data_IF_976146110556
#
_entry.id   IF_976146110556
#
_cell.length_a   1.000
_cell.length_b   1.000
_cell.length_c   1.000
_cell.angle_alpha   90.00
_cell.angle_beta   90.00
_cell.angle_gamma   90.00
#
_symmetry.space_group_name_H-M   'P 1'
#
loop_
_entity.id
_entity.type
_entity.pdbx_description
1 polymer ?
2 polymer ?
3 polymer ?
4 non-polymer ?
5 water ?
#
loop_
_entity_poly.entity_id
_entity_poly.type
_entity_poly.pdbx_seq_one_letter_code
_entity_poly.pdbx_strand_id
2 'polydeoxyribonucleotide' '(DG)(DC)(DA)(DG)(DA)(DA)(DC)(DG)(DT)(DC)(DG)(DT)(DG)(DA)(DG)(DA)(DC)(DA)(DG)(DT)(DT)(DC)(DC)(DG)' ?
3 'polydeoxyribonucleotide' '(DC)(DG)(DG)(DA)(DA)(DC)(DT)(DG)(DT)(DC)(DT)(DC)(DA)(DC)(DG)(DA)(DC)(DG)(DT)(DT)(DC)(DT)(DG)(DC)' ?
#
# COMPACT_ATOMS: atom_id res chain seq x y z
N UNK A 5 19.32 -10.07 12.49
CA UNK A 5 18.69 -9.55 11.24
C UNK A 5 17.61 -10.47 10.70
N UNK A 6 17.66 -11.73 11.12
CA UNK A 6 16.81 -12.81 10.59
C UNK A 6 15.30 -12.51 10.65
N UNK A 7 14.84 -11.79 9.63
CA UNK A 7 13.44 -11.46 9.45
C UNK A 7 12.80 -12.48 8.51
N UNK A 8 11.67 -13.04 8.94
CA UNK A 8 10.98 -14.12 8.22
C UNK A 8 10.52 -13.74 6.81
N UNK A 9 10.68 -14.67 5.84
CA UNK A 9 10.28 -14.49 4.44
C UNK A 9 8.87 -13.92 4.24
N UNK A 10 7.88 -14.44 4.97
CA UNK A 10 6.50 -13.95 4.87
C UNK A 10 6.25 -12.66 5.62
N UNK A 11 7.12 -12.34 6.58
CA UNK A 11 7.09 -11.06 7.26
C UNK A 11 7.71 -9.97 6.39
N UNK A 12 8.81 -10.32 5.71
CA UNK A 12 9.45 -9.43 4.75
C UNK A 12 8.53 -9.19 3.55
N UNK A 13 7.90 -10.25 3.06
CA UNK A 13 7.00 -10.17 1.91
C UNK A 13 5.78 -9.32 2.23
N UNK A 14 5.16 -9.57 3.38
CA UNK A 14 4.03 -8.73 3.79
C UNK A 14 4.42 -7.26 3.81
N UNK A 15 5.51 -6.93 4.50
CA UNK A 15 5.92 -5.55 4.68
C UNK A 15 6.14 -4.86 3.34
N UNK A 16 6.77 -5.59 2.42
CA UNK A 16 7.01 -5.09 1.07
C UNK A 16 5.67 -4.79 0.40
N UNK A 17 4.71 -5.71 0.56
CA UNK A 17 3.35 -5.52 0.03
C UNK A 17 2.75 -4.26 0.60
N UNK A 18 2.86 -4.13 1.92
CA UNK A 18 2.31 -3.00 2.63
C UNK A 18 2.99 -1.69 2.26
N UNK A 19 4.32 -1.72 2.14
CA UNK A 19 5.11 -0.57 1.72
C UNK A 19 4.73 -0.16 0.30
N UNK A 20 4.65 -1.13 -0.61
CA UNK A 20 4.22 -0.87 -1.99
C UNK A 20 2.83 -0.22 -2.04
N UNK A 21 2.01 -0.57 -1.05
CA UNK A 21 0.67 0.01 -0.92
C UNK A 21 0.71 1.37 -0.25
N UNK A 22 0.95 1.36 1.05
CA UNK A 22 0.80 2.56 1.89
C UNK A 22 2.10 3.25 2.29
N UNK A 23 3.22 2.75 1.74
CA UNK A 23 4.53 3.26 2.10
C UNK A 23 5.16 4.17 1.07
N UNK A 24 6.39 4.60 1.35
CA UNK A 24 7.16 5.42 0.43
C UNK A 24 8.66 5.22 0.60
N UNK A 25 9.36 4.97 -0.51
CA UNK A 25 10.82 4.95 -0.57
C UNK A 25 11.23 6.21 -1.32
N UNK A 26 12.08 7.05 -0.72
CA UNK A 26 12.44 8.32 -1.34
C UNK A 26 13.80 8.86 -0.91
N UNK A 27 14.39 9.69 -1.78
CA UNK A 27 15.68 10.33 -1.54
C UNK A 27 15.56 11.84 -1.69
N UNK A 28 16.34 12.56 -0.91
CA UNK A 28 16.32 14.01 -0.95
C UNK A 28 17.67 14.56 -0.49
N UNK A 29 17.95 15.81 -0.83
CA UNK A 29 19.14 16.47 -0.30
C UNK A 29 18.75 17.65 0.56
N UNK A 30 19.40 17.76 1.71
CA UNK A 30 19.05 18.76 2.69
C UNK A 30 20.12 19.85 2.69
N UNK A 31 19.69 21.13 2.66
CA UNK A 31 20.63 22.23 2.87
C UNK A 31 21.32 22.11 4.23
N UNK A 32 22.63 22.36 4.25
CA UNK A 32 23.42 22.26 5.48
C UNK A 32 24.34 23.48 5.61
N UNK A 33 23.85 24.56 6.24
CA UNK A 33 24.60 25.82 6.36
C UNK A 33 25.83 25.75 7.28
N UNK A 34 26.32 24.54 7.55
CA UNK A 34 27.46 24.34 8.44
C UNK A 34 28.44 23.26 7.95
N UNK A 35 28.13 22.62 6.82
CA UNK A 35 28.99 21.58 6.26
C UNK A 35 30.30 22.12 5.69
N UNK A 36 31.31 21.25 5.66
CA UNK A 36 32.67 21.61 5.27
C UNK A 36 32.72 22.27 3.90
N UNK A 37 32.42 21.51 2.85
CA UNK A 37 32.53 22.02 1.49
C UNK A 37 31.18 21.92 0.81
N UNK A 38 30.78 20.68 0.49
CA UNK A 38 29.47 20.40 -0.08
C UNK A 38 28.43 20.58 1.03
N UNK A 39 27.61 21.61 0.89
CA UNK A 39 26.67 21.99 1.94
C UNK A 39 25.33 21.25 1.85
N UNK A 40 25.39 20.00 1.41
CA UNK A 40 24.21 19.16 1.35
C UNK A 40 24.53 17.75 1.82
N UNK A 41 23.66 17.22 2.67
CA UNK A 41 23.68 15.82 3.02
C UNK A 41 22.52 15.19 2.27
N UNK A 42 22.81 14.12 1.54
CA UNK A 42 21.77 13.34 0.87
C UNK A 42 21.06 12.46 1.91
N UNK A 43 19.79 12.78 2.15
CA UNK A 43 18.95 11.99 3.06
C UNK A 43 18.19 10.90 2.33
N UNK A 44 18.09 9.75 2.97
CA UNK A 44 17.43 8.58 2.41
C UNK A 44 16.47 8.01 3.44
N UNK A 45 15.31 7.55 2.99
CA UNK A 45 14.29 7.03 3.90
C UNK A 45 13.30 6.09 3.24
N UNK A 46 12.72 5.22 4.05
CA UNK A 46 11.48 4.55 3.72
C UNK A 46 10.49 4.93 4.82
N UNK A 47 9.21 4.94 4.50
CA UNK A 47 8.20 5.26 5.50
C UNK A 47 6.93 4.43 5.35
N UNK A 48 6.14 4.37 6.43
CA UNK A 48 4.83 3.73 6.39
C UNK A 48 3.83 4.70 6.97
N UNK A 49 2.78 4.97 6.20
CA UNK A 49 1.77 5.98 6.55
C UNK A 49 0.43 5.30 6.74
N UNK A 50 -0.35 5.77 7.72
CA UNK A 50 -1.62 5.13 8.08
C UNK A 50 -2.43 6.02 9.04
N UNK A 51 -3.72 5.73 9.18
CA UNK A 51 -4.58 6.53 10.03
C UNK A 51 -4.34 6.20 11.50
N UNK A 52 -4.43 7.24 12.34
CA UNK A 52 -4.16 7.18 13.78
C UNK A 52 -4.50 5.84 14.41
N UNK A 53 -5.75 5.39 14.22
CA UNK A 53 -6.31 4.22 14.89
C UNK A 53 -5.59 2.91 14.57
N UNK A 54 -4.92 2.86 13.43
CA UNK A 54 -4.25 1.64 12.98
C UNK A 54 -2.78 1.64 13.35
N UNK A 55 -2.40 2.54 14.26
CA UNK A 55 -1.02 2.66 14.74
C UNK A 55 -0.37 1.35 15.22
N UNK A 56 -1.09 0.54 16.04
CA UNK A 56 -0.52 -0.75 16.45
C UNK A 56 0.06 -1.59 15.31
N UNK A 57 -0.54 -1.49 14.12
CA UNK A 57 -0.05 -2.21 12.95
C UNK A 57 1.32 -1.72 12.48
N UNK A 58 1.52 -0.40 12.53
CA UNK A 58 2.82 0.21 12.23
C UNK A 58 3.83 -0.20 13.29
N UNK A 59 3.41 -0.07 14.54
CA UNK A 59 4.22 -0.44 15.69
C UNK A 59 4.65 -1.90 15.59
N UNK A 60 3.79 -2.75 15.04
CA UNK A 60 4.12 -4.16 14.82
C UNK A 60 5.23 -4.34 13.77
N UNK A 61 5.12 -3.62 12.66
CA UNK A 61 6.13 -3.67 11.59
C UNK A 61 7.47 -3.18 12.11
N UNK A 62 7.42 -2.09 12.87
CA UNK A 62 8.57 -1.52 13.54
C UNK A 62 9.36 -2.59 14.32
N UNK A 63 8.64 -3.31 15.19
CA UNK A 63 9.24 -4.35 16.03
C UNK A 63 9.87 -5.48 15.23
N UNK A 64 9.35 -5.73 14.03
CA UNK A 64 9.88 -6.79 13.17
C UNK A 64 11.15 -6.34 12.48
N UNK A 65 11.25 -5.04 12.21
CA UNK A 65 12.41 -4.45 11.58
C UNK A 65 13.51 -4.12 12.60
N UNK A 66 13.60 -4.91 13.66
CA UNK A 66 14.61 -4.74 14.70
C UNK A 66 14.48 -3.46 15.49
N UNK A 67 13.27 -2.88 15.49
CA UNK A 67 12.97 -1.62 16.17
C UNK A 67 13.85 -0.45 15.70
N UNK A 68 14.04 -0.35 14.39
CA UNK A 68 14.82 0.72 13.78
C UNK A 68 13.91 1.83 13.30
N UNK A 69 14.41 3.06 13.26
CA UNK A 69 13.61 4.20 12.79
C UNK A 69 12.71 4.75 13.88
N UNK A 70 11.93 5.76 13.54
CA UNK A 70 11.12 6.49 14.51
C UNK A 70 9.61 6.50 14.23
N UNK A 71 8.86 5.83 15.11
CA UNK A 71 7.39 5.81 15.05
C UNK A 71 6.77 7.16 15.46
N UNK A 72 5.54 7.38 15.03
CA UNK A 72 4.81 8.60 15.34
C UNK A 72 3.31 8.29 15.40
N UNK A 73 2.77 8.27 16.61
CA UNK A 73 1.36 7.94 16.85
C UNK A 73 0.43 8.89 16.10
N UNK A 74 0.82 10.16 16.02
CA UNK A 74 0.05 11.19 15.34
C UNK A 74 1.01 12.25 14.83
N UNK A 75 0.90 12.54 13.54
CA UNK A 75 1.78 13.53 12.92
C UNK A 75 1.16 14.92 12.85
N UNK A 76 -0.07 15.04 13.34
CA UNK A 76 -0.78 16.32 13.38
C UNK A 76 -2.22 16.22 12.93
N UNK A 77 -2.44 15.54 11.79
CA UNK A 77 -3.78 15.41 11.22
C UNK A 77 -4.38 14.02 11.38
N UNK A 78 -4.33 13.50 12.62
CA UNK A 78 -4.96 12.23 12.99
C UNK A 78 -4.45 11.06 12.17
N UNK A 79 -3.20 11.17 11.75
CA UNK A 79 -2.61 10.24 10.81
C UNK A 79 -1.17 9.96 11.28
N UNK A 80 -0.75 8.71 11.12
CA UNK A 80 0.49 8.23 11.73
C UNK A 80 1.48 7.73 10.70
N UNK A 81 2.76 7.96 10.96
CA UNK A 81 3.81 7.42 10.09
C UNK A 81 5.00 6.85 10.83
N UNK A 82 5.73 5.96 10.14
CA UNK A 82 6.90 5.31 10.68
C UNK A 82 8.01 5.46 9.65
N UNK A 83 8.89 6.43 9.92
CA UNK A 83 9.98 6.78 9.00
C UNK A 83 11.29 6.17 9.47
N UNK A 84 11.96 5.46 8.56
CA UNK A 84 13.29 4.91 8.82
C UNK A 84 14.33 5.68 7.98
N UNK A 85 15.09 6.55 8.64
CA UNK A 85 16.05 7.41 7.97
C UNK A 85 17.47 6.88 8.08
N UNK A 86 18.22 6.97 6.99
CA UNK A 86 19.66 6.83 7.05
C UNK A 86 20.13 5.50 6.51
N UNK A 87 21.40 5.47 6.10
CA UNK A 87 21.96 4.30 5.44
C UNK A 87 22.24 3.15 6.39
N UNK A 88 22.38 3.45 7.68
CA UNK A 88 22.68 2.42 8.68
C UNK A 88 21.54 1.40 8.75
N UNK A 89 20.33 1.90 8.92
CA UNK A 89 19.14 1.07 9.06
C UNK A 89 18.72 0.48 7.71
N UNK A 90 18.82 1.30 6.67
CA UNK A 90 18.34 0.92 5.36
C UNK A 90 19.20 -0.14 4.67
N UNK A 91 20.50 -0.14 4.95
CA UNK A 91 21.41 -1.14 4.39
C UNK A 91 21.22 -2.51 5.07
N UNK A 92 20.49 -2.51 6.17
CA UNK A 92 20.06 -3.73 6.84
C UNK A 92 18.64 -4.11 6.39
N UNK A 93 17.74 -3.14 6.39
CA UNK A 93 16.32 -3.39 6.10
C UNK A 93 16.05 -3.71 4.63
N UNK A 94 16.41 -2.80 3.73
CA UNK A 94 16.13 -2.98 2.30
C UNK A 94 16.59 -4.30 1.67
N UNK A 95 17.81 -4.77 1.97
CA UNK A 95 18.13 -6.11 1.44
C UNK A 95 17.04 -7.14 1.75
N UNK A 96 16.44 -7.05 2.94
CA UNK A 96 15.37 -7.95 3.34
C UNK A 96 14.07 -7.75 2.54
N UNK A 97 13.79 -6.52 2.12
CA UNK A 97 12.53 -6.20 1.45
C UNK A 97 12.59 -6.25 -0.08
N UNK A 98 13.74 -5.90 -0.63
CA UNK A 98 13.94 -5.79 -2.08
C UNK A 98 13.47 -7.02 -2.89
N UNK A 99 13.72 -8.25 -2.38
CA UNK A 99 13.27 -9.39 -3.19
C UNK A 99 11.76 -9.40 -3.37
N UNK A 100 11.03 -8.98 -2.35
CA UNK A 100 9.56 -9.04 -2.38
C UNK A 100 8.89 -7.78 -2.93
N UNK A 101 9.58 -6.64 -2.86
CA UNK A 101 9.10 -5.37 -3.40
C UNK A 101 8.81 -5.46 -4.88
N UNK A 102 7.75 -4.78 -5.31
CA UNK A 102 7.36 -4.79 -6.71
C UNK A 102 7.30 -3.38 -7.25
N UNK A 103 6.29 -2.62 -6.82
CA UNK A 103 6.05 -1.25 -7.30
C UNK A 103 7.24 -0.31 -6.99
N UNK A 104 7.86 -0.49 -5.84
CA UNK A 104 8.90 0.41 -5.38
C UNK A 104 10.30 -0.23 -5.35
N UNK A 105 10.41 -1.39 -5.99
CA UNK A 105 11.68 -2.13 -6.07
C UNK A 105 12.80 -1.27 -6.64
N UNK A 106 12.51 -0.54 -7.72
CA UNK A 106 13.50 0.34 -8.33
C UNK A 106 14.02 1.39 -7.34
N UNK A 107 13.08 2.10 -6.72
CA UNK A 107 13.42 3.06 -5.67
C UNK A 107 14.34 2.43 -4.62
N UNK A 108 14.03 1.21 -4.20
CA UNK A 108 14.84 0.53 -3.19
C UNK A 108 16.25 0.23 -3.69
N UNK A 109 16.38 -0.28 -4.91
CA UNK A 109 17.69 -0.54 -5.51
C UNK A 109 18.52 0.74 -5.65
N UNK A 110 17.85 1.84 -6.00
CA UNK A 110 18.50 3.14 -6.10
C UNK A 110 19.05 3.61 -4.75
N UNK A 111 18.21 3.59 -3.70
CA UNK A 111 18.66 3.93 -2.35
C UNK A 111 19.85 3.05 -1.98
N UNK A 112 19.71 1.75 -2.17
CA UNK A 112 20.78 0.81 -1.86
C UNK A 112 22.06 1.15 -2.61
N UNK A 113 21.89 1.73 -3.80
CA UNK A 113 23.03 2.09 -4.63
C UNK A 113 23.70 3.35 -4.10
N UNK A 114 22.89 4.38 -3.81
CA UNK A 114 23.38 5.61 -3.20
C UNK A 114 24.26 5.32 -1.97
N UNK A 115 23.82 4.39 -1.14
CA UNK A 115 24.56 3.93 0.03
C UNK A 115 25.97 3.45 -0.36
N UNK A 116 26.07 2.68 -1.45
CA UNK A 116 27.35 2.15 -1.94
C UNK A 116 28.34 3.22 -2.40
N UNK A 117 27.82 4.31 -2.97
CA UNK A 117 28.64 5.37 -3.54
C UNK A 117 28.88 6.54 -2.60
N UNK A 118 28.09 6.64 -1.53
CA UNK A 118 28.13 7.80 -0.63
C UNK A 118 29.51 8.07 0.01
N UNK A 119 30.13 7.04 0.62
CA UNK A 119 31.45 7.27 1.23
C UNK A 119 32.40 8.05 0.33
N UNK A 120 32.62 7.58 -0.90
CA UNK A 120 33.50 8.26 -1.85
C UNK A 120 32.94 9.55 -2.41
N UNK A 121 31.65 9.55 -2.74
CA UNK A 121 30.98 10.72 -3.30
C UNK A 121 30.94 11.91 -2.34
N UNK A 122 31.21 11.64 -1.07
CA UNK A 122 30.97 12.59 0.00
C UNK A 122 31.82 13.85 -0.05
N UNK A 123 33.08 13.70 -0.43
CA UNK A 123 33.98 14.86 -0.49
C UNK A 123 34.58 15.05 -1.88
N UNK A 124 33.77 14.73 -2.88
CA UNK A 124 34.11 14.93 -4.29
C UNK A 124 32.87 15.43 -5.02
N UNK A 125 32.87 16.72 -5.41
CA UNK A 125 31.74 17.38 -6.08
C UNK A 125 31.32 16.72 -7.40
N UNK A 126 32.28 16.13 -8.12
CA UNK A 126 32.01 15.39 -9.33
C UNK A 126 31.19 14.13 -9.04
N UNK A 127 31.66 13.34 -8.07
CA UNK A 127 30.99 12.10 -7.67
C UNK A 127 29.71 12.33 -6.87
N UNK A 128 29.65 13.48 -6.19
CA UNK A 128 28.43 13.91 -5.49
C UNK A 128 27.32 14.23 -6.49
N UNK A 129 27.67 14.97 -7.55
CA UNK A 129 26.72 15.30 -8.61
C UNK A 129 26.16 14.05 -9.28
N UNK A 130 27.07 13.13 -9.61
CA UNK A 130 26.70 11.84 -10.21
C UNK A 130 25.76 11.04 -9.30
N UNK A 131 25.94 11.21 -8.00
CA UNK A 131 25.07 10.60 -7.01
C UNK A 131 23.75 11.37 -6.89
N UNK A 132 23.81 12.70 -7.00
CA UNK A 132 22.61 13.53 -6.98
C UNK A 132 21.67 13.19 -8.15
N UNK A 133 22.24 12.72 -9.25
CA UNK A 133 21.44 12.20 -10.37
C UNK A 133 20.52 11.06 -9.92
N UNK A 134 21.07 10.14 -9.13
CA UNK A 134 20.30 9.00 -8.61
C UNK A 134 19.18 9.47 -7.67
N UNK A 135 19.44 10.55 -6.93
CA UNK A 135 18.42 11.20 -6.13
C UNK A 135 17.32 11.75 -7.03
N UNK A 136 17.69 12.15 -8.25
CA UNK A 136 16.71 12.64 -9.23
C UNK A 136 15.81 11.52 -9.75
N UNK A 137 16.40 10.40 -10.17
CA UNK A 137 15.62 9.27 -10.69
C UNK A 137 14.56 8.86 -9.68
N UNK A 138 14.99 8.66 -8.42
CA UNK A 138 14.11 8.22 -7.34
C UNK A 138 12.89 9.13 -7.21
N UNK A 139 13.14 10.43 -7.16
CA UNK A 139 12.06 11.40 -7.03
C UNK A 139 11.17 11.41 -8.26
N UNK A 140 11.76 11.10 -9.42
CA UNK A 140 11.04 10.99 -10.70
C UNK A 140 10.17 9.74 -10.77
N UNK A 141 10.70 8.64 -10.25
CA UNK A 141 9.98 7.36 -10.18
C UNK A 141 8.79 7.45 -9.23
N UNK A 142 8.86 8.37 -8.27
CA UNK A 142 7.76 8.66 -7.36
C UNK A 142 6.77 9.69 -7.93
N UNK A 143 7.07 10.19 -9.13
CA UNK A 143 6.22 11.19 -9.77
C UNK A 143 5.32 10.60 -10.85
N UNK A 144 4.37 11.42 -11.29
CA UNK A 144 3.55 11.12 -12.45
C UNK A 144 4.28 11.53 -13.73
N UNK A 145 3.67 11.26 -14.87
CA UNK A 145 4.20 11.69 -16.17
C UNK A 145 4.14 13.21 -16.32
N UNK A 146 2.96 13.79 -16.10
CA UNK A 146 2.68 15.23 -16.30
C UNK A 146 3.36 16.17 -15.30
N UNK A 147 3.90 15.61 -14.23
CA UNK A 147 4.48 16.39 -13.15
C UNK A 147 5.86 16.91 -13.53
N UNK A 148 6.23 18.07 -12.98
CA UNK A 148 7.59 18.62 -13.10
C UNK A 148 8.66 17.61 -12.68
N UNK A 149 9.70 17.49 -13.49
CA UNK A 149 10.75 16.50 -13.27
C UNK A 149 11.87 17.06 -12.37
N UNK A 150 12.46 16.19 -11.56
CA UNK A 150 13.46 16.58 -10.55
C UNK A 150 14.69 17.25 -11.16
N UNK A 151 15.03 18.42 -10.61
CA UNK A 151 16.09 19.26 -11.15
C UNK A 151 17.19 19.57 -10.12
N UNK A 152 17.31 18.68 -9.11
CA UNK A 152 18.34 18.79 -8.07
C UNK A 152 19.74 18.77 -8.64
N UNK A 153 19.99 17.91 -9.62
CA UNK A 153 21.29 17.79 -10.26
C UNK A 153 21.67 19.05 -11.03
N UNK A 154 20.69 19.62 -11.74
CA UNK A 154 20.90 20.85 -12.51
C UNK A 154 21.17 22.05 -11.61
N UNK A 155 20.39 22.16 -10.54
CA UNK A 155 20.52 23.27 -9.58
C UNK A 155 21.80 23.20 -8.75
N UNK A 156 22.39 22.00 -8.65
CA UNK A 156 23.64 21.82 -7.93
C UNK A 156 24.88 21.94 -8.82
N UNK A 157 24.75 21.55 -10.09
CA UNK A 157 25.83 21.75 -11.06
C UNK A 157 26.07 23.25 -11.27
N UNK A 158 24.98 24.00 -11.33
CA UNK A 158 25.02 25.45 -11.40
C UNK A 158 25.60 26.04 -10.13
N UNK A 159 25.23 25.46 -8.99
CA UNK A 159 25.71 25.91 -7.70
C UNK A 159 27.21 25.61 -7.51
N UNK A 160 27.64 24.45 -7.99
CA UNK A 160 29.05 24.04 -7.87
C UNK A 160 29.98 24.84 -8.78
N UNK A 161 29.51 25.22 -9.96
CA UNK A 161 30.29 26.03 -10.89
C UNK A 161 30.44 27.46 -10.38
N UNK A 162 29.33 28.02 -9.89
CA UNK A 162 29.34 29.37 -9.31
C UNK A 162 30.17 29.46 -8.04
N UNK A 163 30.19 28.39 -7.26
CA UNK A 163 30.97 28.34 -6.03
C UNK A 163 32.41 27.88 -6.27
N UNK A 164 32.76 27.71 -7.54
CA UNK A 164 34.10 27.30 -7.96
C UNK A 164 34.53 25.90 -7.51
N UNK A 165 33.55 25.06 -7.20
CA UNK A 165 33.81 23.70 -6.71
C UNK A 165 34.13 22.73 -7.86
N UNK A 166 33.71 23.10 -9.07
CA UNK A 166 33.98 22.30 -10.27
C UNK A 166 34.52 23.17 -11.40
N UNK A 167 35.62 22.70 -12.00
CA UNK A 167 36.21 23.35 -13.17
C UNK A 167 35.73 22.68 -14.46
N UNK A 168 36.10 23.28 -15.59
CA UNK A 168 35.81 22.72 -16.91
C UNK A 168 36.67 21.49 -17.19
N UNK A 169 36.09 20.43 -17.75
CA UNK A 169 34.68 20.40 -18.18
C UNK A 169 33.79 19.63 -17.20
N UNK A 170 32.56 20.13 -16.96
CA UNK A 170 31.56 19.45 -16.13
C UNK A 170 30.94 18.22 -16.79
N UNK A 171 30.13 17.48 -16.02
CA UNK A 171 29.39 16.30 -16.50
C UNK A 171 28.24 16.70 -17.46
N UNK A 172 27.37 15.77 -17.86
CA UNK A 172 27.38 14.36 -17.46
C UNK A 172 26.24 13.59 -18.09
N UNK A 173 25.15 13.40 -17.34
CA UNK A 173 23.94 12.76 -17.85
C UNK A 173 22.69 13.25 -17.09
N UNK A 174 22.26 14.46 -17.44
CA UNK A 174 21.06 15.07 -16.84
C UNK A 174 20.29 15.88 -17.87
N UNK A 175 18.97 15.93 -17.69
CA UNK A 175 18.07 16.63 -18.63
C UNK A 175 18.13 18.15 -18.48
N UNK A 176 19.35 18.71 -18.60
CA UNK A 176 19.59 20.14 -18.39
C UNK A 176 18.98 21.06 -19.43
N UNK A 177 17.81 21.62 -19.10
CA UNK A 177 17.16 22.62 -19.94
C UNK A 177 17.45 24.03 -19.40
N UNK A 178 18.66 24.53 -19.70
CA UNK A 178 19.10 25.83 -19.21
C UNK A 178 19.38 26.79 -20.37
N UNK A 207 -7.18 -25.40 -8.35
CA UNK A 207 -5.70 -25.36 -8.56
C UNK A 207 -5.10 -24.08 -7.97
N UNK A 208 -3.90 -24.20 -7.41
CA UNK A 208 -3.18 -23.06 -6.85
C UNK A 208 -1.67 -23.09 -7.11
N UNK A 209 -1.11 -21.89 -7.26
CA UNK A 209 0.33 -21.68 -7.24
C UNK A 209 0.60 -20.43 -6.40
N UNK A 210 -0.20 -20.27 -5.35
CA UNK A 210 -0.01 -19.19 -4.38
C UNK A 210 0.79 -19.69 -3.18
N UNK A 211 2.09 -19.39 -3.21
CA UNK A 211 3.01 -19.80 -2.17
C UNK A 211 3.15 -18.72 -1.08
N UNK A 212 3.62 -19.10 0.12
CA UNK A 212 3.72 -18.23 1.29
C UNK A 212 3.99 -16.75 1.00
N UNK A 213 5.12 -16.44 0.35
CA UNK A 213 5.54 -15.06 0.10
C UNK A 213 4.73 -14.36 -0.99
N UNK A 214 4.11 -15.15 -1.85
CA UNK A 214 3.15 -14.65 -2.83
C UNK A 214 1.88 -14.14 -2.13
N UNK A 215 1.35 -14.94 -1.21
CA UNK A 215 0.18 -14.55 -0.44
C UNK A 215 0.49 -13.43 0.56
N UNK A 216 1.66 -13.51 1.18
CA UNK A 216 2.09 -12.53 2.18
C UNK A 216 2.17 -11.13 1.57
N UNK A 217 2.80 -11.03 0.40
CA UNK A 217 2.86 -9.76 -0.32
C UNK A 217 1.46 -9.23 -0.58
N UNK A 218 0.63 -10.06 -1.21
CA UNK A 218 -0.71 -9.63 -1.65
C UNK A 218 -1.50 -9.12 -0.45
N UNK A 219 -1.45 -9.85 0.66
CA UNK A 219 -2.09 -9.43 1.90
C UNK A 219 -1.53 -8.09 2.37
N UNK A 220 -0.21 -7.92 2.31
CA UNK A 220 0.42 -6.65 2.62
C UNK A 220 -0.17 -5.53 1.79
N UNK A 221 -0.24 -5.79 0.49
CA UNK A 221 -0.71 -4.81 -0.48
C UNK A 221 -2.20 -4.50 -0.36
N UNK A 222 -3.00 -5.52 -0.08
CA UNK A 222 -4.44 -5.37 0.16
C UNK A 222 -4.70 -4.57 1.44
N UNK A 223 -3.94 -4.89 2.49
CA UNK A 223 -3.96 -4.12 3.73
C UNK A 223 -3.63 -2.66 3.51
N UNK A 224 -2.73 -2.40 2.56
CA UNK A 224 -2.37 -1.04 2.17
C UNK A 224 -3.39 -0.44 1.23
N UNK A 225 -3.32 -0.83 -0.04
CA UNK A 225 -4.11 -0.21 -1.13
C UNK A 225 -5.41 -0.94 -1.49
N UNK A 226 -5.75 -1.98 -0.75
CA UNK A 226 -6.95 -2.77 -1.08
C UNK A 226 -8.17 -2.47 -0.24
N UNK A 227 -9.22 -3.25 -0.48
CA UNK A 227 -10.45 -3.16 0.31
C UNK A 227 -11.15 -4.53 0.40
N UNK A 228 -11.67 -4.84 1.58
CA UNK A 228 -12.52 -6.03 1.77
C UNK A 228 -13.86 -5.56 2.32
N UNK A 229 -14.94 -5.81 1.58
CA UNK A 229 -16.23 -5.22 1.93
C UNK A 229 -17.45 -6.05 1.55
N UNK A 230 -18.55 -5.80 2.26
CA UNK A 230 -19.82 -6.47 2.02
C UNK A 230 -20.88 -5.42 1.81
N UNK A 231 -21.91 -5.76 1.05
CA UNK A 231 -22.99 -4.82 0.78
C UNK A 231 -24.30 -5.54 0.44
N UNK A 232 -25.41 -4.84 0.66
CA UNK A 232 -26.73 -5.33 0.27
C UNK A 232 -27.15 -4.70 -1.03
N UNK A 233 -27.44 -5.54 -2.03
CA UNK A 233 -27.91 -5.05 -3.32
C UNK A 233 -29.43 -5.23 -3.46
N UNK A 234 -30.15 -4.13 -3.72
CA UNK A 234 -31.59 -4.21 -3.97
C UNK A 234 -31.89 -4.90 -5.30
N UNK A 235 -32.55 -6.05 -5.23
CA UNK A 235 -32.91 -6.83 -6.41
C UNK A 235 -34.44 -6.86 -6.59
N UNK A 236 -34.98 -5.98 -7.46
CA UNK A 236 -36.43 -5.81 -7.63
C UNK A 236 -37.19 -7.04 -8.16
N UNK A 237 -36.56 -8.21 -8.14
CA UNK A 237 -37.14 -9.41 -8.74
C UNK A 237 -36.63 -10.70 -8.07
N UNK A 238 -36.90 -10.85 -6.77
CA UNK A 238 -36.49 -12.04 -6.02
C UNK A 238 -37.69 -12.76 -5.40
N UNK A 239 -37.46 -14.03 -5.02
CA UNK A 239 -38.52 -14.92 -4.51
C UNK A 239 -39.28 -14.35 -3.32
N UNK A 240 -38.53 -13.86 -2.34
CA UNK A 240 -39.08 -13.44 -1.08
C UNK A 240 -38.26 -12.25 -0.60
N UNK A 241 -37.00 -12.53 -0.27
CA UNK A 241 -36.07 -11.49 0.15
C UNK A 241 -35.50 -10.82 -1.10
N UNK A 242 -35.87 -9.55 -1.30
CA UNK A 242 -35.51 -8.83 -2.52
C UNK A 242 -34.13 -8.16 -2.44
N UNK A 243 -33.22 -8.79 -1.69
CA UNK A 243 -31.85 -8.34 -1.59
C UNK A 243 -30.91 -9.53 -1.72
N UNK A 244 -29.71 -9.24 -2.20
CA UNK A 244 -28.62 -10.21 -2.18
C UNK A 244 -27.45 -9.54 -1.50
N UNK A 245 -26.77 -10.29 -0.63
CA UNK A 245 -25.54 -9.84 -0.02
C UNK A 245 -24.41 -10.02 -1.04
N UNK A 246 -23.78 -8.92 -1.44
CA UNK A 246 -22.64 -8.96 -2.33
C UNK A 246 -21.33 -8.90 -1.54
N UNK A 247 -20.37 -9.71 -1.95
CA UNK A 247 -19.09 -9.83 -1.26
C UNK A 247 -17.95 -9.59 -2.23
N UNK A 248 -16.92 -8.90 -1.77
CA UNK A 248 -15.81 -8.50 -2.63
C UNK A 248 -14.52 -8.17 -1.89
N UNK A 249 -13.41 -8.34 -2.58
CA UNK A 249 -12.16 -7.67 -2.23
C UNK A 249 -11.72 -6.91 -3.47
N UNK A 250 -11.13 -5.74 -3.28
CA UNK A 250 -10.66 -4.94 -4.40
C UNK A 250 -9.24 -4.45 -4.21
N UNK A 251 -8.58 -4.12 -5.32
CA UNK A 251 -7.27 -3.48 -5.29
C UNK A 251 -7.33 -2.20 -6.12
N UNK A 252 -6.87 -1.08 -5.55
CA UNK A 252 -6.95 0.22 -6.24
C UNK A 252 -5.56 0.82 -6.42
N UNK A 253 -5.31 1.44 -7.58
CA UNK A 253 -3.99 1.98 -7.91
C UNK A 253 -4.09 2.92 -9.13
N UNK A 254 -3.08 3.76 -9.32
CA UNK A 254 -2.99 4.61 -10.52
C UNK A 254 -2.73 3.78 -11.76
N UNK A 255 -3.28 4.22 -12.89
CA UNK A 255 -3.29 3.41 -14.12
C UNK A 255 -1.89 3.00 -14.59
N UNK A 256 -0.91 3.88 -14.42
CA UNK A 256 0.48 3.55 -14.78
C UNK A 256 0.99 2.31 -14.06
N UNK A 257 0.45 2.05 -12.87
CA UNK A 257 0.83 0.89 -12.08
C UNK A 257 -0.10 -0.32 -12.31
N UNK A 258 -1.01 -0.18 -13.28
CA UNK A 258 -1.95 -1.25 -13.67
C UNK A 258 -1.30 -2.63 -13.85
N UNK A 259 -0.18 -2.72 -14.59
CA UNK A 259 0.51 -4.02 -14.72
C UNK A 259 0.72 -4.79 -13.41
N UNK A 260 0.92 -4.06 -12.31
CA UNK A 260 1.11 -4.69 -11.01
C UNK A 260 -0.17 -5.37 -10.53
N UNK A 261 -1.31 -4.76 -10.84
CA UNK A 261 -2.61 -5.38 -10.58
C UNK A 261 -2.76 -6.60 -11.49
N UNK A 262 -2.46 -6.40 -12.76
CA UNK A 262 -2.48 -7.47 -13.75
C UNK A 262 -1.62 -8.66 -13.29
N UNK A 263 -0.54 -8.38 -12.54
CA UNK A 263 0.24 -9.42 -11.89
C UNK A 263 -0.57 -10.18 -10.84
N UNK A 264 -1.03 -9.46 -9.81
CA UNK A 264 -1.79 -10.03 -8.71
C UNK A 264 -2.99 -10.85 -9.22
N UNK A 265 -3.64 -10.31 -10.24
CA UNK A 265 -4.75 -10.98 -10.92
C UNK A 265 -4.34 -12.37 -11.41
N UNK A 266 -3.27 -12.43 -12.19
CA UNK A 266 -2.71 -13.69 -12.69
C UNK A 266 -2.36 -14.64 -11.55
N UNK A 267 -1.83 -14.08 -10.47
CA UNK A 267 -1.31 -14.87 -9.36
C UNK A 267 -2.42 -15.51 -8.56
N UNK A 268 -3.60 -14.89 -8.61
CA UNK A 268 -4.79 -15.37 -7.92
C UNK A 268 -5.63 -16.31 -8.78
N UNK A 269 -5.02 -16.86 -9.82
CA UNK A 269 -5.71 -17.78 -10.72
C UNK A 269 -6.55 -17.09 -11.79
N UNK A 270 -6.33 -15.80 -11.97
CA UNK A 270 -7.06 -14.98 -12.95
C UNK A 270 -8.57 -14.89 -12.68
N UNK A 271 -8.92 -14.55 -11.44
CA UNK A 271 -10.31 -14.40 -11.04
C UNK A 271 -10.65 -12.92 -10.86
N UNK A 272 -11.88 -12.54 -11.21
CA UNK A 272 -12.37 -11.19 -10.94
C UNK A 272 -12.31 -10.22 -12.12
N UNK A 273 -12.59 -8.95 -11.83
CA UNK A 273 -12.64 -7.90 -12.85
C UNK A 273 -11.50 -6.91 -12.74
N UNK A 274 -10.97 -6.50 -13.88
CA UNK A 274 -9.90 -5.49 -13.93
C UNK A 274 -10.39 -4.25 -14.64
N UNK A 275 -9.90 -3.10 -14.20
CA UNK A 275 -10.07 -1.87 -14.94
C UNK A 275 -8.72 -1.21 -15.12
N UNK A 276 -8.34 -1.00 -16.37
CA UNK A 276 -7.13 -0.25 -16.72
C UNK A 276 -7.35 1.21 -16.32
N UNK A 277 -8.60 1.65 -16.43
CA UNK A 277 -9.04 2.97 -15.99
C UNK A 277 -10.53 2.86 -15.70
N UNK A 278 -10.95 3.40 -14.57
CA UNK A 278 -12.37 3.43 -14.24
C UNK A 278 -13.04 4.73 -14.64
N UNK A 279 -12.25 5.67 -15.17
CA UNK A 279 -12.76 6.96 -15.63
C UNK A 279 -11.96 8.14 -15.11
N UNK A 280 -11.37 7.96 -13.93
CA UNK A 280 -10.59 9.04 -13.32
C UNK A 280 -9.10 8.70 -13.14
N UNK A 281 -8.56 7.95 -14.09
CA UNK A 281 -7.12 7.68 -14.17
C UNK A 281 -6.61 6.61 -13.23
N UNK A 282 -7.44 6.24 -12.26
CA UNK A 282 -7.12 5.18 -11.32
C UNK A 282 -7.73 3.86 -11.74
N UNK A 283 -6.92 2.81 -11.68
CA UNK A 283 -7.32 1.47 -12.04
C UNK A 283 -7.85 0.74 -10.82
N UNK A 284 -8.59 -0.34 -11.03
CA UNK A 284 -8.91 -1.27 -9.95
C UNK A 284 -9.07 -2.73 -10.38
N UNK A 285 -8.92 -3.61 -9.40
CA UNK A 285 -9.07 -5.04 -9.58
C UNK A 285 -10.03 -5.53 -8.51
N UNK A 286 -11.18 -6.03 -8.94
CA UNK A 286 -12.27 -6.39 -8.05
C UNK A 286 -12.67 -7.85 -8.22
N UNK A 287 -12.72 -8.57 -7.10
CA UNK A 287 -13.11 -9.97 -7.08
C UNK A 287 -14.43 -10.14 -6.30
N UNK A 288 -15.53 -10.28 -7.04
CA UNK A 288 -16.86 -10.36 -6.46
C UNK A 288 -17.34 -11.80 -6.39
N UNK A 289 -17.94 -12.16 -5.25
CA UNK A 289 -18.70 -13.39 -5.16
C UNK A 289 -17.99 -14.46 -4.38
N UNK A 290 -18.79 -15.27 -3.67
CA UNK A 290 -18.27 -16.33 -2.81
C UNK A 290 -17.38 -17.31 -3.54
N UNK A 291 -17.72 -17.64 -4.79
CA UNK A 291 -16.98 -18.64 -5.56
C UNK A 291 -15.46 -18.37 -5.57
N UNK A 292 -15.08 -17.14 -5.93
CA UNK A 292 -13.68 -16.75 -6.00
C UNK A 292 -13.08 -16.57 -4.61
N UNK A 293 -13.83 -15.93 -3.73
CA UNK A 293 -13.36 -15.59 -2.40
C UNK A 293 -13.28 -16.81 -1.47
N UNK A 294 -14.03 -17.86 -1.80
CA UNK A 294 -13.90 -19.14 -1.12
C UNK A 294 -12.54 -19.74 -1.38
N UNK A 295 -11.94 -19.36 -2.51
CA UNK A 295 -10.64 -19.88 -2.92
C UNK A 295 -9.51 -18.92 -2.52
N UNK A 296 -9.66 -17.65 -2.88
CA UNK A 296 -8.65 -16.62 -2.62
C UNK A 296 -8.45 -16.31 -1.14
N UNK A 297 -9.52 -15.94 -0.45
CA UNK A 297 -9.41 -15.48 0.94
C UNK A 297 -8.62 -16.41 1.88
N UNK A 298 -8.97 -17.72 1.93
CA UNK A 298 -8.20 -18.61 2.80
C UNK A 298 -6.68 -18.57 2.57
N UNK A 299 -6.26 -18.15 1.37
CA UNK A 299 -4.84 -17.99 1.06
C UNK A 299 -4.24 -16.72 1.67
N UNK A 300 -5.08 -15.71 1.89
CA UNK A 300 -4.60 -14.40 2.33
C UNK A 300 -4.79 -14.14 3.81
N UNK A 301 -5.83 -14.77 4.38
CA UNK A 301 -6.21 -14.61 5.79
C UNK A 301 -5.02 -14.73 6.76
N UNK A 302 -4.19 -15.79 6.63
CA UNK A 302 -3.12 -16.00 7.61
C UNK A 302 -2.09 -14.88 7.60
N UNK A 303 -2.02 -14.13 6.50
CA UNK A 303 -1.05 -13.05 6.38
C UNK A 303 -1.66 -11.67 6.52
N UNK A 304 -2.98 -11.60 6.39
CA UNK A 304 -3.70 -10.34 6.56
C UNK A 304 -3.61 -9.80 7.98
N UNK A 305 -3.50 -8.48 8.12
CA UNK A 305 -3.41 -7.85 9.42
C UNK A 305 -4.56 -6.85 9.60
N UNK A 306 -4.44 -5.69 8.98
CA UNK A 306 -5.41 -4.60 9.10
C UNK A 306 -6.83 -5.01 8.69
N UNK A 307 -6.92 -5.94 7.75
CA UNK A 307 -8.20 -6.27 7.12
C UNK A 307 -8.62 -7.71 7.36
N UNK A 308 -7.88 -8.39 8.24
CA UNK A 308 -8.09 -9.80 8.56
C UNK A 308 -9.49 -10.08 9.10
N UNK A 309 -10.03 -9.16 9.91
CA UNK A 309 -11.36 -9.34 10.47
C UNK A 309 -12.40 -9.36 9.37
N UNK A 310 -12.35 -8.34 8.50
CA UNK A 310 -13.22 -8.26 7.35
C UNK A 310 -13.17 -9.55 6.54
N UNK A 311 -11.96 -10.06 6.28
CA UNK A 311 -11.77 -11.32 5.56
C UNK A 311 -12.54 -12.48 6.18
N UNK A 312 -12.34 -12.71 7.47
CA UNK A 312 -13.00 -13.79 8.20
C UNK A 312 -14.53 -13.66 8.20
N UNK A 313 -15.00 -12.43 8.40
CA UNK A 313 -16.43 -12.14 8.36
C UNK A 313 -17.03 -12.50 7.00
N UNK A 314 -16.33 -12.13 5.92
CA UNK A 314 -16.75 -12.53 4.57
C UNK A 314 -16.82 -14.06 4.47
N UNK A 315 -15.75 -14.75 4.87
CA UNK A 315 -15.77 -16.21 4.91
C UNK A 315 -16.96 -16.73 5.71
N UNK A 316 -17.27 -16.05 6.80
CA UNK A 316 -18.38 -16.43 7.66
C UNK A 316 -19.69 -16.27 6.91
N UNK A 317 -19.87 -15.13 6.25
CA UNK A 317 -21.05 -14.89 5.40
C UNK A 317 -21.18 -15.98 4.34
N UNK A 318 -20.09 -16.26 3.62
CA UNK A 318 -20.05 -17.36 2.65
C UNK A 318 -20.52 -18.66 3.30
N UNK A 319 -20.02 -18.92 4.49
CA UNK A 319 -20.30 -20.16 5.24
C UNK A 319 -21.78 -20.36 5.63
N UNK A 320 -22.46 -19.29 6.05
CA UNK A 320 -23.87 -19.40 6.44
C UNK A 320 -24.86 -18.67 5.51
N UNK A 321 -24.50 -18.52 4.24
CA UNK A 321 -25.40 -17.92 3.26
C UNK A 321 -26.39 -18.93 2.66
N UNK A 322 -25.90 -20.14 2.27
CA UNK A 322 -26.82 -21.16 1.75
C UNK A 322 -28.17 -21.21 2.48
N UNK A 323 -28.14 -21.36 3.80
CA UNK A 323 -29.37 -21.45 4.62
C UNK A 323 -30.09 -20.11 4.76
N UNK A 324 -29.32 -19.02 4.63
CA UNK A 324 -29.85 -17.67 4.83
C UNK A 324 -30.77 -17.18 3.72
N UNK A 325 -30.65 -17.76 2.53
CA UNK A 325 -31.42 -17.33 1.36
C UNK A 325 -32.92 -17.51 1.54
N UNK A 326 -33.32 -18.66 2.08
CA UNK A 326 -34.74 -18.98 2.26
C UNK A 326 -35.35 -18.30 3.48
N UNK A 327 -34.62 -18.35 4.60
CA UNK A 327 -35.13 -17.87 5.88
C UNK A 327 -34.78 -16.41 6.14
N UNK A 328 -35.80 -15.54 6.24
CA UNK A 328 -35.59 -14.11 6.52
C UNK A 328 -34.99 -13.86 7.90
N UNK A 329 -35.16 -14.82 8.81
CA UNK A 329 -34.58 -14.74 10.15
C UNK A 329 -33.07 -14.96 10.10
N UNK A 330 -32.65 -15.96 9.33
CA UNK A 330 -31.22 -16.25 9.16
C UNK A 330 -30.55 -15.24 8.23
N UNK A 331 -31.32 -14.68 7.31
CA UNK A 331 -30.84 -13.60 6.44
C UNK A 331 -30.53 -12.35 7.28
N UNK A 332 -31.39 -12.06 8.26
CA UNK A 332 -31.25 -10.88 9.10
C UNK A 332 -29.95 -10.85 9.93
N UNK A 333 -29.72 -11.89 10.74
CA UNK A 333 -28.50 -11.92 11.55
C UNK A 333 -27.24 -12.14 10.71
N UNK A 334 -27.42 -12.57 9.46
CA UNK A 334 -26.34 -12.55 8.48
C UNK A 334 -26.14 -11.12 7.95
N UNK A 335 -27.24 -10.39 7.79
CA UNK A 335 -27.19 -8.97 7.40
C UNK A 335 -26.45 -8.13 8.45
N UNK A 336 -26.45 -8.60 9.69
CA UNK A 336 -25.65 -7.99 10.75
C UNK A 336 -24.15 -8.08 10.47
N UNK A 337 -23.71 -9.20 9.90
CA UNK A 337 -22.30 -9.37 9.53
C UNK A 337 -21.90 -8.35 8.47
N UNK A 338 -22.81 -8.05 7.56
CA UNK A 338 -22.62 -6.99 6.56
C UNK A 338 -22.43 -5.64 7.25
N UNK A 339 -23.30 -5.34 8.21
CA UNK A 339 -23.17 -4.11 9.01
C UNK A 339 -21.83 -4.09 9.74
N UNK A 340 -21.49 -5.21 10.36
CA UNK A 340 -20.25 -5.35 11.10
C UNK A 340 -19.03 -5.09 10.22
N UNK A 341 -19.01 -5.71 9.04
CA UNK A 341 -17.94 -5.52 8.06
C UNK A 341 -17.81 -4.05 7.66
N UNK A 342 -18.93 -3.44 7.28
CA UNK A 342 -18.95 -2.04 6.89
C UNK A 342 -18.49 -1.15 8.05
N UNK A 343 -18.86 -1.53 9.27
CA UNK A 343 -18.42 -0.85 10.50
C UNK A 343 -16.91 -0.88 10.65
N UNK A 344 -16.31 -2.04 10.40
CA UNK A 344 -14.86 -2.21 10.48
C UNK A 344 -14.14 -1.32 9.47
N UNK A 345 -14.77 -1.14 8.30
CA UNK A 345 -14.30 -0.21 7.27
C UNK A 345 -14.67 1.26 7.56
N UNK A 346 -14.73 1.59 8.85
CA UNK A 346 -14.98 2.96 9.29
C UNK A 346 -14.22 3.24 10.57
N UNK A 347 -13.91 4.51 10.79
CA UNK A 347 -13.39 4.97 12.09
C UNK A 347 -14.53 4.97 13.10
N UNK A 348 -14.18 4.89 14.38
CA UNK A 348 -15.15 4.81 15.48
C UNK A 348 -16.26 5.87 15.46
N UNK A 349 -15.93 7.06 15.00
CA UNK A 349 -16.85 8.20 15.07
C UNK A 349 -17.91 8.24 13.96
N UNK A 350 -17.61 7.65 12.81
CA UNK A 350 -18.55 7.60 11.70
C UNK A 350 -19.86 6.91 12.11
N UNK A 351 -20.98 7.39 11.56
CA UNK A 351 -22.30 6.76 11.76
C UNK A 351 -22.29 5.30 11.34
N UNK A 352 -22.70 4.41 12.26
CA UNK A 352 -22.62 2.97 12.04
C UNK A 352 -23.74 2.47 11.12
N UNK A 353 -23.41 1.51 10.26
CA UNK A 353 -24.34 0.99 9.25
C UNK A 353 -25.63 0.44 9.85
N UNK A 354 -26.74 0.75 9.18
CA UNK A 354 -28.07 0.44 9.72
C UNK A 354 -28.90 -0.47 8.80
N UNK A 355 -28.20 -1.28 8.00
CA UNK A 355 -28.85 -2.26 7.12
C UNK A 355 -29.72 -3.24 7.88
N UNK A 356 -29.27 -3.63 9.08
CA UNK A 356 -30.03 -4.53 9.93
C UNK A 356 -31.29 -3.87 10.47
N UNK A 357 -31.18 -2.58 10.82
CA UNK A 357 -32.32 -1.81 11.30
C UNK A 357 -33.33 -1.55 10.18
N UNK A 358 -32.82 -1.31 8.97
CA UNK A 358 -33.67 -1.02 7.82
C UNK A 358 -34.39 -2.26 7.25
N UNK A 359 -33.68 -3.39 7.21
CA UNK A 359 -34.30 -4.65 6.79
C UNK A 359 -35.24 -5.27 7.82
N UNK A 360 -34.96 -5.04 9.10
CA UNK A 360 -35.84 -5.49 10.18
C UNK A 360 -37.20 -4.80 10.07
N UNK A 361 -37.15 -3.49 9.82
CA UNK A 361 -38.34 -2.68 9.60
C UNK A 361 -39.09 -3.18 8.38
N UNK A 362 -38.35 -3.41 7.30
CA UNK A 362 -38.91 -3.85 6.03
C UNK A 362 -39.58 -5.23 6.13
N UNK A 363 -38.92 -6.17 6.81
CA UNK A 363 -39.45 -7.52 6.99
C UNK A 363 -40.70 -7.58 7.86
N UNK A 364 -40.76 -6.73 8.89
CA UNK A 364 -41.94 -6.64 9.74
C UNK A 364 -43.15 -6.11 8.98
N UNK A 365 -42.95 -5.02 8.23
CA UNK A 365 -44.03 -4.38 7.47
C UNK A 365 -44.41 -5.15 6.21
N UNK A 366 -43.55 -6.08 5.80
CA UNK A 366 -43.88 -7.02 4.72
C UNK A 366 -44.48 -8.31 5.29
N UNK A 367 -44.57 -8.38 6.61
CA UNK A 367 -45.14 -9.53 7.31
C UNK A 367 -44.30 -10.80 7.22
N UNK A 368 -43.05 -10.64 6.81
CA UNK A 368 -42.18 -11.79 6.55
C UNK A 368 -41.57 -12.39 7.82
N UNK A 369 -41.64 -11.67 8.93
CA UNK A 369 -41.22 -12.18 10.24
C UNK A 369 -42.20 -11.87 11.37
N UNK A 370 -42.86 -10.70 11.29
CA UNK A 370 -43.70 -10.17 12.37
C UNK A 370 -42.90 -9.99 13.66
#
# INVERSE_FOLDING_TARGET
>A
MTTKNTLQPTEAAYIAGFLDGDGSIYAKLIPRPDYKDIKYQVSLAISFIQRKDKFPYLQDIYDQLGKRGNLRKDRGDGIADYTIIGSTHLSIILPDLVPYLRIKKKQANRILHIINLYPQAQKNPSKFLDLVKIVDDVQNLNKRADELKSTNYDRLLEEFLKAGKIESSPTGSGSGSKHPTLTLPTTTSQENLPNGSGSGSGTMTTKNTLQPTEAAYIAGFLDGDGSIYAKLIPRPDYKDIKYQVSLAISFIQRKDKFPYLQDIYDQLGKRGNLRKDRGDGIADYTIIGSTHLSIILPDLVPYLRIKKKQANRILHIINLYPQAQKNPSKFLDLVKIVDDVQNLNKRADELKSTNYDRLLEEFLKAGKIESSP
#
